data_IF_771190883999
#
_entry.id   IF_771190883999
#
_cell.length_a   1.000
_cell.length_b   1.000
_cell.length_c   1.000
_cell.angle_alpha   90.00
_cell.angle_beta   90.00
_cell.angle_gamma   90.00
#
_symmetry.space_group_name_H-M   'P 1'
#
loop_
_entity.id
_entity.type
_entity.pdbx_description
1 polymer ?
#
# COMPACT_ATOMS: atom_id res chain seq x y z
N UNK A 1 18.33 -5.25 -8.08
CA UNK A 1 16.79 -5.71 -8.54
C UNK A 1 15.91 -5.19 -7.71
N UNK A 2 14.71 -4.56 -7.72
CA UNK A 2 13.91 -4.58 -6.78
C UNK A 2 12.77 -5.58 -6.30
N UNK A 3 12.93 -5.86 -4.86
CA UNK A 3 11.95 -7.14 -4.33
C UNK A 3 11.31 -6.13 -2.84
N UNK A 4 9.93 -7.22 -2.86
CA UNK A 4 9.27 -6.57 -1.69
C UNK A 4 9.90 -7.54 -0.34
N UNK A 5 9.70 -6.62 0.51
CA UNK A 5 10.55 -6.66 1.82
C UNK A 5 9.32 -7.01 2.85
N UNK A 6 9.66 -8.36 3.91
CA UNK A 6 8.71 -8.74 4.41
C UNK A 6 8.90 -7.89 5.78
N UNK A 7 7.81 -7.55 6.49
CA UNK A 7 7.83 -6.82 7.40
C UNK A 7 6.75 -7.25 8.76
N UNK A 8 6.91 -7.05 10.42
CA UNK A 8 5.68 -7.40 10.56
C UNK A 8 4.83 -5.57 11.26
N UNK A 9 4.00 -6.03 11.49
CA UNK A 9 3.21 -4.42 11.97
C UNK A 9 3.54 -4.60 13.45
N UNK A 10 4.17 -3.47 13.76
CA UNK A 10 3.85 -2.93 15.48
C UNK A 10 2.64 -2.70 15.79
N UNK A 11 2.38 -2.76 17.06
CA UNK A 11 0.92 -2.41 17.91
C UNK A 11 0.69 -0.86 18.12
N UNK A 12 -0.34 -0.15 18.04
CA UNK A 12 -0.66 1.13 17.95
C UNK A 12 -0.92 2.08 16.42
N UNK A 13 -1.09 0.97 15.55
CA UNK A 13 -1.85 1.65 14.41
C UNK A 13 -2.89 2.23 14.06
N UNK A 14 -3.36 3.51 13.67
CA UNK A 14 -4.26 3.89 13.46
C UNK A 14 -4.84 3.73 12.37
N UNK A 15 -6.42 3.73 12.29
CA UNK A 15 -6.93 3.59 10.92
C UNK A 15 -7.11 5.08 9.89
N UNK A 16 -6.91 4.81 8.84
CA UNK A 16 -6.13 5.90 8.10
C UNK A 16 -7.34 5.98 6.90
N UNK A 17 -8.34 6.93 6.81
CA UNK A 17 -9.29 7.21 5.58
C UNK A 17 -9.45 8.27 4.71
N UNK A 18 -8.62 8.48 4.17
CA UNK A 18 -8.97 9.93 3.09
C UNK A 18 -10.06 9.30 1.74
N UNK A 19 -11.33 8.68 2.00
CA UNK A 19 -11.63 8.36 1.22
C UNK A 19 -11.24 7.35 0.43
N UNK A 20 -10.62 5.96 1.42
CA UNK A 20 -10.03 5.16 0.62
C UNK A 20 -10.98 3.76 0.53
N UNK A 21 -11.37 2.85 -0.83
CA UNK A 21 -11.98 2.34 -0.66
C UNK A 21 -11.70 0.77 0.56
N UNK A 22 -10.28 0.36 -0.02
CA UNK A 22 -10.12 -0.40 1.37
C UNK A 22 -10.20 -0.02 2.36
N UNK A 23 -9.86 -0.76 3.65
CA UNK A 23 -9.66 -0.43 4.87
C UNK A 23 -8.09 -0.36 5.06
N UNK A 24 -7.62 0.50 5.50
CA UNK A 24 -6.14 1.25 5.62
C UNK A 24 -5.99 1.98 7.11
N UNK A 25 -4.81 1.28 7.19
CA UNK A 25 -3.88 1.70 8.66
C UNK A 25 -2.39 2.31 8.62
N UNK A 26 -2.62 3.46 8.81
CA UNK A 26 -1.11 4.10 9.22
C UNK A 26 -0.49 3.58 10.55
N UNK A 27 0.85 3.20 10.58
CA UNK A 27 1.37 2.30 11.76
C UNK A 27 2.65 2.17 11.33
N UNK A 28 3.73 1.96 12.40
CA UNK A 28 5.02 1.06 11.80
C UNK A 28 5.18 -0.35 11.98
N UNK A 29 5.84 -0.36 10.88
CA UNK A 29 6.36 -2.20 10.90
C UNK A 29 7.56 -2.27 10.90
N UNK A 30 7.82 -3.25 11.79
CA UNK A 30 9.30 -3.71 12.25
C UNK A 30 9.88 -4.52 10.32
N UNK A 31 10.82 -4.05 9.89
CA UNK A 31 11.69 -4.59 8.78
C UNK A 31 13.15 -5.08 9.66
N UNK A 32 14.12 -6.23 8.58
CA UNK A 32 15.22 -6.76 8.97
C UNK A 32 16.36 -5.81 9.35
N UNK A 33 15.89 -4.66 8.97
CA UNK A 33 16.82 -3.38 9.50
C UNK A 33 16.62 -2.69 10.56
N UNK A 34 15.34 -1.58 10.27
CA UNK A 34 14.50 -0.54 10.88
C UNK A 34 13.02 -0.77 11.18
N UNK A 35 12.84 0.46 11.69
CA UNK A 35 11.06 0.38 11.91
C UNK A 35 10.76 1.58 10.90
N UNK A 36 9.72 1.43 10.18
CA UNK A 36 9.43 2.34 8.91
C UNK A 36 7.93 2.80 9.42
N UNK A 37 7.54 3.75 8.76
CA UNK A 37 6.59 4.22 9.03
C UNK A 37 5.93 3.91 7.51
N UNK A 38 4.32 3.35 7.99
CA UNK A 38 3.75 2.88 6.01
C UNK A 38 2.14 3.15 6.23
N UNK A 39 1.38 2.96 5.27
CA UNK A 39 -0.05 2.71 5.10
C UNK A 39 -0.20 1.52 4.47
N UNK A 40 -0.61 0.79 5.73
CA UNK A 40 -0.83 -0.78 5.53
C UNK A 40 -2.69 -0.93 5.26
N UNK A 41 -2.82 -2.07 3.92
CA UNK A 41 -4.48 -2.29 3.63
C UNK A 41 -4.72 -3.84 3.81
N UNK A 42 -5.13 -4.12 4.70
CA UNK A 42 -5.77 -5.30 4.86
C UNK A 42 -6.79 -5.86 2.93
N UNK A 43 -6.04 -6.25 2.37
CA UNK A 43 -6.98 -6.54 1.08
C UNK A 43 -6.83 -8.25 0.76
N UNK A 44 -7.51 -8.70 -0.52
CA UNK A 44 -7.17 -10.38 -0.72
C UNK A 44 -5.81 -10.24 -1.15
N UNK A 45 -5.23 -11.59 -1.01
CA UNK A 45 -3.95 -11.69 -1.61
C UNK A 45 -3.69 -11.80 -2.88
N UNK A 46 -4.74 -12.03 -4.36
CA UNK A 46 -4.47 -11.67 -4.92
C UNK A 46 -4.34 -9.45 -4.99
N UNK A 47 -5.36 -9.18 -4.72
CA UNK A 47 -4.78 -7.54 -4.81
C UNK A 47 -3.37 -7.31 -4.34
N UNK A 48 -3.03 -7.69 -2.99
CA UNK A 48 -2.14 -7.60 -2.32
C UNK A 48 -0.53 -7.85 -3.55
N UNK A 49 -0.81 -8.72 -4.35
CA UNK A 49 0.15 -9.38 -5.66
C UNK A 49 0.50 -8.14 -6.53
N UNK A 50 -1.07 -7.83 -6.75
CA UNK A 50 -1.22 -6.92 -8.06
C UNK A 50 -0.61 -5.66 -7.31
N UNK A 51 -0.74 -5.34 -6.28
CA UNK A 51 -0.01 -3.50 -5.34
C UNK A 51 1.57 -3.51 -5.84
N UNK A 52 1.87 -5.19 -4.74
CA UNK A 52 2.95 -5.04 -5.00
C UNK A 52 4.05 -5.42 -6.51
N UNK A 53 3.55 -6.01 -6.96
CA UNK A 53 4.08 -5.72 -8.43
C UNK A 53 3.94 -4.40 -9.17
N UNK A 54 2.66 -3.87 -9.00
CA UNK A 54 2.94 -2.13 -9.46
C UNK A 54 3.94 -1.71 -9.01
N UNK A 55 3.56 -1.42 -7.70
CA UNK A 55 4.72 -0.72 -6.96
C UNK A 55 6.58 -1.04 -7.19
N UNK A 56 6.56 -2.60 -7.60
CA UNK A 56 7.74 -2.74 -7.63
C UNK A 56 8.60 -2.11 -9.33
N UNK A 57 7.46 -2.64 -10.20
CA UNK A 57 7.50 -2.33 -11.67
C UNK A 57 7.68 -0.52 -11.87
N UNK A 58 6.96 -0.03 -11.32
CA UNK A 58 6.89 1.35 -11.23
C UNK A 58 8.21 1.93 -11.00
N UNK A 59 8.87 1.21 -9.69
CA UNK A 59 9.84 1.49 -9.06
C UNK A 59 11.10 1.34 -10.25
N UNK A 60 11.22 0.22 -10.60
CA UNK A 60 11.96 -0.05 -11.88
C UNK A 60 12.01 0.54 -12.98
N UNK A 61 11.24 0.97 -12.99
CA UNK A 61 10.99 2.33 -14.04
C UNK A 61 11.20 4.22 -13.90
N UNK A 62 11.92 3.48 -12.59
CA UNK A 62 11.96 5.52 -12.34
C UNK A 62 10.67 6.26 -12.12
N UNK A 63 9.83 5.15 -11.99
CA UNK A 63 8.67 6.32 -11.14
C UNK A 63 8.74 6.18 -9.57
N UNK A 64 8.68 7.44 -8.89
CA UNK A 64 8.65 8.20 -7.53
C UNK A 64 7.48 7.47 -6.66
N UNK A 65 7.22 6.12 -6.93
CA UNK A 65 6.27 6.03 -5.86
C UNK A 65 6.46 5.05 -4.59
N UNK A 66 6.02 5.17 -3.61
CA UNK A 66 6.10 4.38 -2.42
C UNK A 66 7.32 3.15 -2.39
N UNK A 67 7.99 2.63 -1.42
CA UNK A 67 8.55 1.02 -1.00
C UNK A 67 7.12 0.47 -0.88
N UNK A 68 7.22 -0.80 -1.60
CA UNK A 68 6.03 -1.51 -1.44
C UNK A 68 6.87 -2.63 -0.27
N UNK A 69 5.95 -3.23 0.88
CA UNK A 69 6.08 -4.23 1.43
C UNK A 69 4.97 -5.19 1.64
N UNK A 70 5.45 -6.79 2.13
CA UNK A 70 3.99 -7.26 2.64
C UNK A 70 4.11 -7.65 3.97
N UNK A 71 3.37 -7.09 4.77
CA UNK A 71 3.24 -7.25 6.19
C UNK A 71 2.60 -7.92 6.83
N UNK A 72 3.00 -8.94 7.70
CA UNK A 72 2.72 -9.80 8.55
C UNK A 72 1.98 -8.80 9.27
N UNK A 73 0.44 -9.46 10.42
CA UNK A 73 -0.12 -8.66 11.34
C UNK A 73 -0.54 -9.87 11.72
N UNK A 74 -1.12 -9.50 13.35
CA UNK A 74 -1.95 -10.50 13.93
C UNK A 74 -2.56 -9.91 15.13
N UNK A 75 -3.41 -10.12 16.07
CA UNK A 75 -4.71 -9.53 16.43
C UNK A 75 -3.66 -8.87 17.57
N UNK A 76 -2.52 -9.22 18.06
CA UNK A 76 -2.08 -7.81 19.02
C UNK A 76 -1.11 -6.75 18.51
N UNK A 77 -1.55 -6.83 17.19
CA UNK A 77 -1.23 -5.57 15.95
C UNK A 77 -2.03 -5.04 16.10
N UNK A 78 -2.95 -5.71 15.33
CA UNK A 78 -4.33 -4.70 14.69
C UNK A 78 -5.38 -5.92 15.29
N UNK A 79 -6.44 -4.98 15.66
CA UNK A 79 -7.86 -6.01 16.40
C UNK A 79 -8.52 -5.99 15.71
N UNK A 80 -8.69 -5.59 14.41
CA UNK A 80 -9.49 -6.46 12.86
C UNK A 80 -9.30 -8.00 12.92
N UNK A 81 -7.83 -8.29 13.48
CA UNK A 81 -8.10 -9.68 12.80
C UNK A 81 -8.40 -10.82 14.05
N UNK A 82 -8.56 -11.57 14.16
CA UNK A 82 -9.29 -12.54 15.57
C UNK A 82 -7.92 -13.35 16.15
N UNK A 83 -8.35 -13.17 17.49
CA UNK A 83 -7.12 -13.80 18.36
C UNK A 83 -6.86 -15.33 17.77
N UNK A 84 -5.37 -15.44 17.84
CA UNK A 84 -4.82 -16.23 16.96
C UNK A 84 -4.94 -16.71 15.90
N UNK A 85 -5.25 -15.40 14.86
CA UNK A 85 -4.99 -15.75 13.56
C UNK A 85 -4.37 -14.32 13.19
N UNK A 86 -3.24 -15.06 11.93
CA UNK A 86 -2.41 -13.87 11.12
C UNK A 86 -3.41 -13.36 10.12
N UNK A 87 -2.50 -12.43 9.62
CA UNK A 87 -2.58 -11.77 8.34
C UNK A 87 -1.90 -11.25 7.49
N UNK A 88 -1.81 -11.24 6.08
CA UNK A 88 -1.35 -10.01 5.26
C UNK A 88 -1.43 -9.35 4.67
N UNK A 89 -1.02 -8.21 5.02
CA UNK A 89 -0.96 -6.55 4.62
C UNK A 89 -0.57 -6.53 3.24
N UNK A 90 -0.64 -5.48 2.30
CA UNK A 90 0.12 -4.96 1.55
C UNK A 90 0.75 -3.31 2.53
N UNK A 91 2.04 -3.36 2.28
CA UNK A 91 2.23 -2.16 2.91
C UNK A 91 2.48 -0.81 2.12
N UNK A 92 2.70 0.33 2.09
CA UNK A 92 3.61 1.53 1.05
C UNK A 92 3.97 2.64 2.34
N UNK A 93 5.27 2.40 2.26
CA UNK A 93 6.36 3.27 2.74
C UNK A 93 5.77 4.57 2.80
N UNK A 94 5.34 5.22 3.92
CA UNK A 94 5.11 6.86 4.27
C UNK A 94 5.94 8.00 3.31
N UNK A 95 6.20 7.63 2.55
CA UNK A 95 7.46 8.66 1.58
C UNK A 95 6.29 9.66 1.53
N UNK A 96 6.87 10.98 2.45
CA UNK A 96 6.73 12.55 1.95
C UNK A 96 6.22 13.29 1.15
N UNK A 97 6.20 12.39 0.18
CA UNK A 97 5.12 12.80 -1.18
C UNK A 97 4.20 12.68 -0.90
N UNK A 98 2.74 13.61 -1.07
CA UNK A 98 1.77 13.22 -1.19
C UNK A 98 1.64 12.60 -2.26
N UNK A 99 -0.18 11.73 -2.14
CA UNK A 99 -0.54 11.38 -3.63
C UNK A 99 -0.96 12.14 -4.48
N UNK A 100 -0.25 11.31 -5.76
CA UNK A 100 -0.56 12.40 -6.93
C UNK A 100 -1.96 12.83 -7.18
N UNK A 101 -3.29 12.97 -6.55
CA UNK A 101 -4.49 13.26 -6.37
C UNK A 101 -4.32 14.85 -5.36
N UNK A 102 -3.54 14.42 -4.51
CA UNK A 102 -3.09 15.69 -3.33
C UNK A 102 -2.21 16.99 -4.58
N UNK A 103 -1.20 16.25 -5.29
CA UNK A 103 -0.29 17.35 -6.35
C UNK A 103 -1.34 17.98 -7.48
N UNK A 104 -2.18 17.16 -8.21
CA UNK A 104 -3.07 17.22 -8.81
C UNK A 104 -3.61 18.23 -9.60
N UNK A 105 -4.50 18.66 -8.17
CA UNK A 105 -5.70 19.75 -8.41
C UNK A 105 -6.16 20.01 -9.27
N UNK A 106 -6.11 19.23 -10.65
CA UNK A 106 -6.27 19.45 -11.74
C UNK A 106 -7.39 18.41 -12.42
N UNK A 107 -8.70 19.17 -12.56
CA UNK A 107 -9.76 17.97 -12.54
C UNK A 107 -8.94 16.98 -14.15
N UNK A 108 -8.55 17.88 -15.27
CA UNK A 108 -8.02 17.80 -16.29
C UNK A 108 -6.75 15.88 -16.28
N UNK A 109 -6.19 15.95 -15.38
CA UNK A 109 -4.86 15.35 -14.94
C UNK A 109 -6.07 13.90 -14.98
N UNK A 110 -6.78 14.04 -13.93
CA UNK A 110 -7.78 12.90 -13.38
C UNK A 110 -8.52 12.22 -14.17
N UNK A 111 -8.78 13.03 -15.00
CA UNK A 111 -10.03 12.27 -16.32
C UNK A 111 -9.22 11.86 -17.45
N UNK A 112 -7.58 12.23 -17.49
CA UNK A 112 -6.60 11.46 -18.32
C UNK A 112 -6.27 10.38 -17.69
N UNK A 113 -6.38 10.05 -16.57
CA UNK A 113 -5.36 8.38 -16.34
C UNK A 113 -6.94 7.93 -15.74
N UNK A 114 -7.96 8.22 -15.78
CA UNK A 114 -9.34 7.30 -15.68
C UNK A 114 -9.72 7.08 -17.32
N UNK A 115 -9.58 7.85 -18.32
CA UNK A 115 -9.38 7.47 -19.58
C UNK A 115 -8.12 6.34 -19.83
N UNK A 116 -7.14 6.14 -19.75
CA UNK A 116 -6.27 5.61 -19.59
C UNK A 116 -6.34 4.00 -19.05
N UNK A 117 -6.88 4.14 -17.92
CA UNK A 117 -7.62 3.02 -16.90
C UNK A 117 -8.47 1.90 -17.54
N UNK A 118 -9.63 2.76 -18.30
CA UNK A 118 -10.79 2.40 -19.40
C UNK A 118 -10.00 1.26 -20.39
N UNK A 119 -8.81 2.18 -20.92
CA UNK A 119 -8.20 1.45 -21.87
C UNK A 119 -7.17 0.18 -21.52
N UNK A 120 -6.93 0.02 -20.46
CA UNK A 120 -6.28 -1.24 -19.81
C UNK A 120 -7.70 -2.10 -19.95
N UNK A 121 -8.30 -2.17 -19.66
CA UNK A 121 -9.32 -3.31 -19.55
C UNK A 121 -10.28 -3.59 -20.65
N UNK A 122 -9.60 -2.97 -21.54
CA UNK A 122 -10.30 -3.54 -22.95
C UNK A 122 -8.85 -4.58 -24.02
N UNK A 123 -7.83 -4.48 -22.80
CA UNK A 123 -7.03 -5.79 -23.16
C UNK A 123 -6.75 -6.85 -23.11
N UNK A 124 -8.00 -7.79 -22.68
CA UNK A 124 -8.43 -8.90 -22.45
C UNK A 124 -9.58 -9.19 -22.82
#
# INVERSE_FOLDING_TARGET
MEHIEVATLLPGSKKFNESNINQTWKGHVKTSADTVVVFAKLIPPREICVEAYCALLGRAMGIPIPKPYLILADSSSLDVIPKGHHSLMFGSEDATYPSFRRYAQCQGAMQKLEAFKSSLDVGV
#
